data_IF_384165264550
#
_entry.id   IF_384165264550
#
_cell.length_a   1.000
_cell.length_b   1.000
_cell.length_c   1.000
_cell.angle_alpha   90.00
_cell.angle_beta   90.00
_cell.angle_gamma   90.00
#
_symmetry.space_group_name_H-M   'P 1'
#
loop_
_entity.id
_entity.type
_entity.pdbx_description
1 polymer ?
#
# COMPACT_ATOMS: atom_id res chain seq x y z
N UNK A 1 54.62 58.93 21.54
CA UNK A 1 55.73 59.67 22.55
C UNK A 1 55.87 58.95 23.67
N UNK A 2 57.21 58.47 23.75
CA UNK A 2 57.37 57.70 24.74
C UNK A 2 57.88 58.64 26.37
N UNK A 3 57.19 58.18 27.28
CA UNK A 3 57.93 58.40 28.64
C UNK A 3 57.35 57.21 29.59
N UNK A 4 58.38 56.58 29.74
CA UNK A 4 58.58 55.37 30.57
C UNK A 4 58.65 56.29 31.84
N UNK A 5 58.73 55.83 33.10
CA UNK A 5 59.08 55.99 34.41
C UNK A 5 58.69 54.64 35.00
N UNK A 6 59.67 54.46 35.83
CA UNK A 6 60.44 53.39 36.81
C UNK A 6 59.97 54.35 38.52
N UNK A 7 59.35 53.90 39.52
CA UNK A 7 60.05 53.09 40.30
C UNK A 7 59.64 52.73 41.70
N UNK A 8 59.70 51.84 42.04
CA UNK A 8 59.79 51.08 43.48
C UNK A 8 58.44 51.04 44.30
N UNK A 9 58.40 50.16 44.63
CA UNK A 9 58.84 49.48 46.28
C UNK A 9 58.49 48.38 46.82
N UNK A 10 58.44 47.40 47.18
CA UNK A 10 59.07 46.05 48.28
C UNK A 10 57.94 45.92 49.03
N UNK A 11 57.22 45.14 49.41
CA UNK A 11 57.38 44.24 50.85
C UNK A 11 56.47 42.93 50.45
N UNK A 12 57.18 41.85 51.13
CA UNK A 12 56.48 40.33 51.35
C UNK A 12 55.78 40.56 52.91
N UNK A 13 55.05 39.76 53.20
CA UNK A 13 54.39 39.36 54.07
C UNK A 13 53.51 38.20 54.20
N UNK A 14 54.13 36.71 54.22
CA UNK A 14 54.12 35.81 55.34
C UNK A 14 52.35 35.35 55.55
N UNK A 15 51.90 34.05 55.50
CA UNK A 15 51.77 33.03 55.89
C UNK A 15 49.86 33.22 56.68
N UNK A 16 49.05 32.11 56.23
CA UNK A 16 48.60 31.25 57.13
C UNK A 16 47.60 30.43 56.27
N UNK A 17 47.72 29.12 56.52
CA UNK A 17 46.17 28.54 56.56
C UNK A 17 45.07 27.77 56.29
N UNK A 18 45.13 26.74 55.18
CA UNK A 18 43.98 25.84 55.08
C UNK A 18 42.47 26.33 55.80
N UNK A 19 41.69 26.15 55.49
CA UNK A 19 40.55 25.43 55.85
C UNK A 19 39.55 25.63 54.28
N UNK A 20 38.96 24.03 54.32
CA UNK A 20 37.98 23.26 53.45
C UNK A 20 36.42 23.96 53.49
N UNK A 21 36.03 24.38 52.49
CA UNK A 21 34.98 24.88 52.12
C UNK A 21 34.19 24.65 50.92
N UNK A 22 33.63 23.34 50.60
CA UNK A 22 33.11 22.84 49.82
C UNK A 22 31.82 23.11 49.77
N UNK A 23 31.61 24.17 48.73
CA UNK A 23 29.96 24.49 48.01
C UNK A 23 29.79 24.12 46.57
N UNK A 24 29.00 23.37 46.45
CA UNK A 24 29.14 22.91 44.56
C UNK A 24 27.91 23.44 44.45
N UNK A 25 28.11 24.25 43.34
CA UNK A 25 27.29 24.97 42.49
C UNK A 25 26.74 24.24 41.95
N UNK A 26 25.50 23.97 42.23
CA UNK A 26 24.36 22.85 41.29
C UNK A 26 23.74 23.84 40.23
N UNK A 27 25.00 24.12 39.03
CA UNK A 27 24.16 24.66 37.52
C UNK A 27 23.26 23.66 37.38
N UNK A 28 21.52 23.76 37.01
CA UNK A 28 20.59 23.18 36.39
C UNK A 28 21.18 23.00 34.51
N UNK A 29 22.26 21.99 34.04
CA UNK A 29 22.44 21.70 33.02
C UNK A 29 20.90 21.51 32.70
N UNK A 30 20.83 22.22 31.49
CA UNK A 30 19.91 21.98 30.80
C UNK A 30 19.60 20.83 29.42
N UNK A 31 19.73 19.41 29.76
CA UNK A 31 19.74 18.64 29.11
C UNK A 31 19.03 18.96 28.28
N UNK A 32 19.02 19.29 26.60
CA UNK A 32 18.40 19.21 25.44
C UNK A 32 18.05 17.54 25.51
N UNK A 33 16.33 17.26 25.73
CA UNK A 33 15.97 15.98 25.27
C UNK A 33 16.84 15.60 23.65
N UNK A 34 17.14 14.80 23.52
CA UNK A 34 17.39 14.09 22.12
C UNK A 34 15.77 13.63 21.42
N UNK A 35 15.21 14.90 21.21
CA UNK A 35 13.93 14.26 20.57
C UNK A 35 14.10 13.48 19.92
N UNK A 36 13.22 12.27 19.99
CA UNK A 36 13.35 10.97 19.28
C UNK A 36 12.48 11.21 18.09
N UNK A 37 12.59 11.74 17.30
CA UNK A 37 11.81 11.35 15.95
C UNK A 37 11.42 10.19 16.00
N UNK A 38 9.69 9.94 16.16
CA UNK A 38 9.34 8.63 16.45
C UNK A 38 8.73 8.48 14.57
N UNK A 39 9.81 8.17 14.04
CA UNK A 39 9.38 7.13 12.92
C UNK A 39 8.35 6.38 13.49
N UNK A 40 6.84 7.07 12.88
CA UNK A 40 5.71 5.98 12.94
C UNK A 40 5.91 5.33 11.89
N UNK A 41 6.54 4.12 11.67
CA UNK A 41 5.96 2.96 10.70
C UNK A 41 5.02 2.66 11.50
N UNK A 42 3.97 3.17 11.01
CA UNK A 42 2.53 2.48 11.01
C UNK A 42 2.76 1.09 10.18
N UNK A 43 2.80 0.27 11.46
CA UNK A 43 2.14 -1.58 10.57
C UNK A 43 1.07 -1.10 9.17
N UNK A 44 1.79 -1.57 8.39
CA UNK A 44 0.94 -1.53 7.23
C UNK A 44 -0.46 -2.81 7.27
N UNK A 45 -1.80 -1.86 7.22
CA UNK A 45 -2.65 -2.62 8.03
C UNK A 45 -3.34 -3.92 6.50
N UNK A 46 -3.54 -4.88 7.18
CA UNK A 46 -3.35 -6.28 6.62
C UNK A 46 -4.98 -6.57 6.47
N UNK A 47 -5.20 -6.85 4.71
CA UNK A 47 -6.66 -7.25 4.63
C UNK A 47 -6.80 -8.89 4.63
N UNK A 48 -8.01 -9.38 5.19
CA UNK A 48 -8.51 -10.82 5.13
C UNK A 48 -9.59 -10.64 3.51
N UNK A 49 -10.05 -12.43 3.47
CA UNK A 49 -11.39 -12.16 2.44
C UNK A 49 -12.28 -11.64 2.48
N UNK A 50 -13.08 -11.37 3.67
CA UNK A 50 -14.49 -10.34 3.53
C UNK A 50 -14.05 -8.80 3.23
N UNK A 51 -12.83 -8.29 3.53
CA UNK A 51 -12.42 -7.04 3.14
C UNK A 51 -12.58 -6.84 1.51
N UNK A 52 -11.44 -8.03 0.91
CA UNK A 52 -11.10 -8.16 -0.55
C UNK A 52 -12.61 -8.18 -1.19
N UNK A 53 -13.40 -9.32 -0.65
CA UNK A 53 -14.32 -9.27 -1.65
C UNK A 53 -15.66 -8.49 -1.00
N UNK A 54 -15.62 -7.21 0.04
CA UNK A 54 -16.91 -6.49 0.14
C UNK A 54 -16.01 -5.16 -0.80
N UNK A 55 -14.70 -4.78 -0.62
CA UNK A 55 -14.30 -4.06 -1.67
C UNK A 55 -14.36 -4.38 -3.27
N UNK A 56 -14.33 -5.55 -3.42
CA UNK A 56 -14.57 -5.94 -5.31
C UNK A 56 -16.01 -5.74 -5.29
N UNK A 57 -17.18 -5.96 -4.77
CA UNK A 57 -18.36 -6.08 -4.66
C UNK A 57 -18.70 -4.50 -4.63
N UNK A 58 -17.93 -3.54 -3.99
CA UNK A 58 -18.31 -2.13 -4.06
C UNK A 58 -17.54 -1.35 -5.09
N UNK A 59 -16.74 -1.77 -5.57
CA UNK A 59 -15.80 -1.18 -6.88
C UNK A 59 -16.72 -1.95 -8.08
N UNK A 60 -17.01 -3.01 -7.88
CA UNK A 60 -18.15 -3.09 -9.22
C UNK A 60 -19.61 -2.68 -9.28
N UNK A 61 -20.15 -2.59 -7.98
CA UNK A 61 -21.60 -1.21 -7.82
C UNK A 61 -21.40 0.43 -8.56
N UNK A 62 -19.51 0.49 -8.47
CA UNK A 62 -19.76 2.02 -8.32
C UNK A 62 -19.51 2.44 -9.76
N UNK A 63 -19.12 1.22 -10.89
CA UNK A 63 -18.72 0.75 -12.00
C UNK A 63 -19.63 0.72 -12.95
N UNK A 64 -21.25 0.45 -12.14
CA UNK A 64 -22.75 -0.04 -13.33
C UNK A 64 -22.84 1.50 -13.87
N UNK A 65 -23.46 1.10 -15.11
CA UNK A 65 -24.32 2.46 -15.76
C UNK A 65 -25.64 2.05 -15.03
N UNK A 66 -26.26 3.32 -15.70
CA UNK A 66 -28.13 3.06 -15.56
C UNK A 66 -28.79 1.97 -15.55
N UNK A 67 -28.55 0.73 -16.55
CA UNK A 67 -28.62 -0.18 -16.69
C UNK A 67 -28.34 -1.73 -16.42
N UNK A 68 -27.15 -1.39 -15.01
CA UNK A 68 -26.65 -1.72 -14.53
C UNK A 68 -25.60 -3.07 -15.04
N UNK A 69 -24.64 -2.26 -15.95
CA UNK A 69 -23.65 -2.59 -16.35
C UNK A 69 -22.63 -2.33 -16.34
N UNK A 70 -21.36 -3.47 -16.11
CA UNK A 70 -20.20 -3.11 -16.01
C UNK A 70 -19.88 -2.99 -17.71
N UNK A 71 -18.78 -1.78 -17.73
CA UNK A 71 -18.15 -1.65 -19.20
C UNK A 71 -16.80 -1.94 -19.27
N UNK A 72 -16.46 -2.66 -20.02
CA UNK A 72 -15.23 -3.34 -19.89
C UNK A 72 -14.00 -3.51 -21.94
N UNK A 73 -13.40 -2.53 -21.97
CA UNK A 73 -12.72 -2.99 -23.23
C UNK A 73 -11.82 -4.08 -22.99
N UNK A 74 -12.27 -5.07 -23.72
CA UNK A 74 -11.14 -6.17 -23.67
C UNK A 74 -10.04 -5.82 -24.42
N UNK A 75 -8.88 -6.18 -23.34
CA UNK A 75 -7.48 -6.16 -24.02
C UNK A 75 -6.70 -7.15 -24.32
N UNK A 76 -7.21 -7.69 -25.31
CA UNK A 76 -6.70 -8.60 -26.62
C UNK A 76 -7.63 -8.37 -27.97
N UNK A 77 -9.23 -8.55 -27.44
CA UNK A 77 -9.71 -8.59 -29.04
C UNK A 77 -9.83 -6.82 -29.18
N UNK A 78 -9.86 -5.87 -28.30
CA UNK A 78 -10.00 -4.60 -28.18
C UNK A 78 -11.81 -4.58 -28.59
N UNK A 79 -12.68 -5.93 -27.93
CA UNK A 79 -14.63 -5.07 -28.31
C UNK A 79 -14.48 -4.61 -26.94
N UNK A 80 -15.98 -3.74 -26.74
CA UNK A 80 -16.26 -3.02 -25.66
C UNK A 80 -16.95 -3.90 -25.00
N UNK A 81 -17.24 -4.86 -24.41
CA UNK A 81 -17.97 -5.66 -23.62
C UNK A 81 -18.64 -4.82 -22.58
N UNK A 82 -20.40 -5.51 -22.71
CA UNK A 82 -20.98 -4.89 -21.85
C UNK A 82 -21.83 -6.29 -20.89
N UNK A 83 -21.58 -5.88 -20.09
CA UNK A 83 -21.50 -7.01 -18.68
C UNK A 83 -22.53 -7.13 -17.35
N UNK A 84 -23.42 -7.74 -17.14
CA UNK A 84 -23.67 -8.25 -15.87
C UNK A 84 -23.05 -8.94 -14.73
N UNK A 85 -22.56 -8.26 -13.61
CA UNK A 85 -21.74 -8.86 -12.84
C UNK A 85 -22.38 -10.43 -12.24
N UNK A 86 -22.11 -11.57 -11.68
CA UNK A 86 -21.85 -12.78 -11.06
C UNK A 86 -21.85 -12.53 -9.82
N UNK A 87 -20.53 -12.74 -9.59
CA UNK A 87 -20.18 -13.10 -8.30
C UNK A 87 -18.51 -12.90 -8.16
N UNK A 88 -17.98 -12.86 -6.71
CA UNK A 88 -16.44 -12.65 -6.64
C UNK A 88 -16.53 -14.39 -6.53
N UNK A 89 -15.55 -14.55 -7.13
CA UNK A 89 -14.95 -15.98 -7.18
C UNK A 89 -14.18 -16.48 -5.88
N UNK A 90 -14.02 -18.08 -4.80
CA UNK A 90 -12.89 -18.15 -4.35
C UNK A 90 -11.55 -18.79 -5.08
N UNK A 91 -10.76 -19.06 -4.72
CA UNK A 91 -10.37 -18.13 -3.51
C UNK A 91 -9.99 -16.97 -4.35
N UNK A 92 -9.84 -15.49 -3.53
CA UNK A 92 -9.43 -13.93 -3.24
C UNK A 92 -7.88 -14.18 -2.30
N UNK A 93 -7.04 -13.72 -2.60
CA UNK A 93 -6.21 -13.86 -2.17
C UNK A 93 -4.83 -12.49 -1.94
N UNK A 94 -3.85 -12.16 -1.72
CA UNK A 94 -2.93 -11.57 -1.65
C UNK A 94 -1.77 -12.45 -2.49
N UNK A 95 -1.19 -11.71 -3.22
CA UNK A 95 -0.75 -12.06 -4.12
C UNK A 95 1.17 -11.75 -4.85
N UNK A 96 0.99 -10.10 -3.58
CA UNK A 96 2.72 -10.13 -3.52
C UNK A 96 2.35 -8.55 -3.13
N UNK A 97 3.49 -8.48 -1.32
CA UNK A 97 3.51 -7.26 -0.85
C UNK A 97 1.87 -7.14 -0.21
N UNK A 98 1.64 -5.84 -0.86
CA UNK A 98 0.33 -4.93 -0.54
C UNK A 98 -0.58 -4.91 -1.61
N UNK A 99 -0.26 -6.01 -2.38
CA UNK A 99 -1.20 -6.22 -3.83
C UNK A 99 -2.06 -7.35 -3.49
N UNK A 100 -3.37 -7.44 -3.77
CA UNK A 100 -4.39 -7.77 -3.52
C UNK A 100 -4.94 -8.44 -4.81
N UNK A 101 -5.96 -9.79 -5.06
CA UNK A 101 -6.33 -10.09 -6.17
C UNK A 101 -8.04 -10.65 -5.77
N UNK A 102 -9.05 -10.71 -6.78
CA UNK A 102 -9.98 -11.06 -6.89
C UNK A 102 -10.65 -11.88 -8.63
N UNK A 103 -10.89 -12.98 -8.70
CA UNK A 103 -11.32 -13.45 -9.74
C UNK A 103 -12.57 -13.03 -9.68
N UNK A 104 -13.39 -12.62 -10.54
CA UNK A 104 -15.06 -12.42 -10.33
C UNK A 104 -16.03 -13.17 -11.67
N UNK A 105 -17.04 -13.49 -11.84
CA UNK A 105 -17.69 -13.87 -13.11
C UNK A 105 -18.75 -12.92 -13.04
N UNK A 106 -18.79 -12.43 -14.89
CA UNK A 106 -19.77 -11.56 -15.12
C UNK A 106 -19.87 -12.50 -16.59
N UNK A 107 -21.35 -11.94 -17.09
CA UNK A 107 -21.86 -12.36 -18.02
C UNK A 107 -22.29 -11.46 -19.16
N UNK A 108 -22.51 -11.60 -20.36
CA UNK A 108 -22.74 -10.33 -21.53
C UNK A 108 -24.18 -10.44 -22.02
N UNK A 109 -24.58 -9.17 -21.57
CA UNK A 109 -26.00 -8.42 -21.45
C UNK A 109 -26.91 -9.88 -22.31
N UNK A 110 -28.04 -10.07 -21.84
CA UNK A 110 -28.42 -10.98 -22.59
C UNK A 110 -28.17 -12.35 -23.02
N UNK A 111 -27.34 -12.37 -22.80
CA UNK A 111 -26.41 -14.33 -23.09
C UNK A 111 -25.78 -14.48 -21.37
N UNK A 112 -27.10 -14.73 -20.87
CA UNK A 112 -26.04 -15.40 -19.61
C UNK A 112 -24.81 -16.70 -19.76
N UNK A 113 -25.23 -17.47 -20.45
CA UNK A 113 -24.87 -18.78 -20.70
C UNK A 113 -22.74 -18.15 -21.20
N UNK A 114 -22.74 -16.92 -21.48
CA UNK A 114 -21.61 -16.01 -22.36
C UNK A 114 -20.90 -15.55 -21.07
N UNK A 115 -19.95 -16.31 -20.02
CA UNK A 115 -19.26 -16.10 -19.16
C UNK A 115 -18.08 -15.33 -19.08
N UNK A 116 -17.83 -14.42 -18.76
CA UNK A 116 -16.20 -14.08 -18.57
C UNK A 116 -15.50 -14.19 -17.11
N UNK A 117 -14.90 -14.58 -16.96
CA UNK A 117 -14.22 -14.88 -15.80
C UNK A 117 -12.79 -13.47 -16.09
N UNK A 118 -13.65 -12.66 -14.72
CA UNK A 118 -12.25 -10.90 -15.02
C UNK A 118 -11.63 -10.79 -13.50
N UNK A 119 -10.14 -10.52 -13.70
CA UNK A 119 -9.60 -10.23 -12.69
C UNK A 119 -9.21 -8.79 -12.54
N UNK A 120 -9.30 -8.61 -11.10
CA UNK A 120 -8.85 -7.07 -10.47
C UNK A 120 -7.77 -7.55 -9.54
N UNK A 121 -6.71 -6.68 -9.53
CA UNK A 121 -5.59 -6.32 -8.83
C UNK A 121 -5.66 -5.08 -7.95
N UNK A 122 -5.82 -4.95 -6.62
CA UNK A 122 -6.07 -3.98 -5.65
C UNK A 122 -4.49 -3.84 -4.88
N UNK A 123 -4.58 -2.59 -4.70
CA UNK A 123 -3.70 -1.60 -3.84
C UNK A 123 -3.87 -1.46 -2.19
N UNK A 124 -3.11 -2.15 -1.55
CA UNK A 124 -3.89 -2.05 -0.19
C UNK A 124 -2.46 -0.81 0.69
N UNK A 125 -1.36 -0.43 0.16
CA UNK A 125 -0.40 0.55 0.30
C UNK A 125 -0.94 1.47 1.21
N UNK A 126 -1.93 2.14 0.97
CA UNK A 126 -2.34 3.45 1.38
C UNK A 126 -3.11 3.30 2.58
N UNK A 127 -3.13 1.77 3.12
CA UNK A 127 -4.17 1.38 4.37
C UNK A 127 -5.74 1.21 4.20
N UNK A 128 -6.08 1.35 2.34
CA UNK A 128 -7.62 0.90 2.08
C UNK A 128 -6.94 0.07 0.52
N UNK A 129 -8.36 -0.58 0.96
CA UNK A 129 -7.75 -1.55 -1.21
C UNK A 129 -7.92 -0.65 -2.32
N UNK A 130 -7.63 -0.63 -3.26
CA UNK A 130 -8.00 -0.13 -4.24
C UNK A 130 -8.04 -0.45 -5.66
N UNK A 131 -8.81 -0.83 -6.17
CA UNK A 131 -8.43 -1.61 -7.34
C UNK A 131 -7.94 -0.85 -8.89
N UNK A 132 -6.96 -1.11 -8.96
CA UNK A 132 -5.74 -0.38 -10.49
C UNK A 132 -5.34 -1.01 -11.19
N UNK A 133 -5.85 -2.36 -11.32
CA UNK A 133 -5.88 -3.34 -12.57
C UNK A 133 -6.96 -4.09 -12.62
N UNK A 134 -7.25 -4.61 -13.99
CA UNK A 134 -8.26 -5.47 -14.06
C UNK A 134 -7.72 -5.72 -15.82
N UNK A 135 -8.41 -7.55 -15.96
CA UNK A 135 -7.97 -7.70 -17.19
C UNK A 135 -9.18 -9.12 -16.93
N UNK A 136 -9.46 -9.74 -18.46
CA UNK A 136 -10.24 -10.64 -18.58
C UNK A 136 -9.29 -12.08 -18.80
N UNK A 137 -9.56 -12.59 -17.82
CA UNK A 137 -8.89 -14.01 -17.73
C UNK A 137 -8.81 -15.39 -18.39
N UNK A 138 -10.70 -15.56 -18.60
CA UNK A 138 -11.19 -16.40 -19.18
C UNK A 138 -12.67 -15.82 -20.29
N UNK A 139 -12.39 -15.83 -21.50
CA UNK A 139 -13.40 -15.59 -22.13
C UNK A 139 -14.61 -16.74 -22.59
N UNK A 140 -15.52 -16.74 -22.95
CA UNK A 140 -16.94 -17.37 -23.46
C UNK A 140 -16.27 -18.04 -25.08
N UNK A 141 -16.49 -19.56 -24.78
CA UNK A 141 -16.23 -20.17 -26.55
C UNK A 141 -17.11 -20.83 -26.09
N UNK A 142 -17.82 -21.30 -27.35
CA UNK A 142 -18.38 -22.81 -27.83
C UNK A 142 -18.08 -23.68 -28.27
N UNK A 143 -18.72 -24.89 -28.04
CA UNK A 143 -18.33 -25.95 -28.91
C UNK A 143 -19.25 -26.74 -29.14
N UNK A 144 -19.28 -27.83 -30.16
CA UNK A 144 -21.19 -28.83 -30.34
C UNK A 144 -21.09 -29.39 -29.21
N UNK A 145 -20.07 -30.28 -28.22
CA UNK A 145 -20.08 -31.26 -27.08
C UNK A 145 -20.56 -30.72 -26.04
N UNK A 146 -19.74 -29.55 -25.69
CA UNK A 146 -20.02 -28.69 -24.19
C UNK A 146 -20.89 -27.38 -24.16
N UNK A 147 -21.24 -27.14 -25.00
CA UNK A 147 -21.93 -25.48 -25.03
C UNK A 147 -20.92 -24.54 -24.73
N UNK A 148 -21.56 -23.74 -24.11
CA UNK A 148 -20.43 -22.67 -23.89
C UNK A 148 -19.33 -23.25 -22.23
N UNK A 149 -18.38 -22.60 -22.76
CA UNK A 149 -17.36 -22.45 -21.60
C UNK A 149 -16.25 -21.58 -21.43
N UNK A 150 -15.76 -21.17 -20.30
CA UNK A 150 -14.43 -20.73 -19.86
C UNK A 150 -13.07 -20.83 -20.53
N UNK A 151 -12.77 -20.01 -21.49
CA UNK A 151 -11.36 -20.43 -22.28
C UNK A 151 -10.62 -19.74 -21.64
N UNK A 152 -9.31 -19.86 -20.68
CA UNK A 152 -8.35 -19.48 -20.22
C UNK A 152 -7.44 -18.59 -21.31
N UNK A 153 -7.21 -16.88 -21.10
CA UNK A 153 -6.30 -16.21 -21.78
C UNK A 153 -4.97 -16.57 -21.06
N UNK A 154 -4.71 -16.74 -20.12
CA UNK A 154 -3.26 -17.21 -19.12
C UNK A 154 -3.51 -17.90 -17.74
N UNK A 155 -2.55 -17.97 -17.64
CA UNK A 155 -2.39 -19.00 -16.03
C UNK A 155 -1.39 -18.12 -14.96
N UNK A 156 -1.00 -18.02 -13.63
CA UNK A 156 -0.22 -18.11 -13.15
C UNK A 156 0.53 -18.46 -12.48
N UNK A 157 1.94 -18.42 -12.95
CA UNK A 157 3.21 -19.10 -12.13
C UNK A 157 4.38 -18.30 -11.54
N UNK A 158 4.27 -18.69 -10.37
CA UNK A 158 5.05 -17.93 -9.56
C UNK A 158 4.36 -16.22 -9.32
N UNK A 159 3.01 -16.28 -9.02
CA UNK A 159 2.52 -14.68 -8.52
C UNK A 159 2.21 -14.10 -9.93
N UNK A 160 3.20 -14.52 -11.16
CA UNK A 160 3.31 -13.76 -12.64
C UNK A 160 2.15 -14.55 -13.62
N UNK A 161 1.37 -13.60 -14.63
CA UNK A 161 0.89 -13.67 -15.88
C UNK A 161 1.97 -14.21 -16.76
N UNK A 162 1.46 -15.73 -17.11
CA UNK A 162 1.94 -16.45 -18.27
C UNK A 162 1.03 -16.75 -19.18
N UNK A 163 0.93 -16.56 -20.42
CA UNK A 163 0.27 -16.10 -21.92
C UNK A 163 0.00 -17.61 -22.10
N UNK A 164 -1.11 -18.08 -22.35
CA UNK A 164 -1.75 -19.41 -22.77
C UNK A 164 -1.99 -19.46 -24.82
N UNK A 165 -2.54 -17.85 -24.67
CA UNK A 165 -2.10 -17.62 -26.44
C UNK A 165 -2.47 -16.06 -26.42
#
# INVERSE_FOLDING_TARGET
MNRHLLDRRINATLINSLLAGLLILFSPWLAAEPTAKTSSETAAKKFYVEDIKSTMRAYVASQLDANNLFHLKDDKTGENLALKFVMVHDPVRQIRDDIYFACTDFHVQGEPEKIYDIDFWMDGSSGELKVYDTKVHKEPRSSLLYGWYKHPRYTFVNDEIEYLY
#
